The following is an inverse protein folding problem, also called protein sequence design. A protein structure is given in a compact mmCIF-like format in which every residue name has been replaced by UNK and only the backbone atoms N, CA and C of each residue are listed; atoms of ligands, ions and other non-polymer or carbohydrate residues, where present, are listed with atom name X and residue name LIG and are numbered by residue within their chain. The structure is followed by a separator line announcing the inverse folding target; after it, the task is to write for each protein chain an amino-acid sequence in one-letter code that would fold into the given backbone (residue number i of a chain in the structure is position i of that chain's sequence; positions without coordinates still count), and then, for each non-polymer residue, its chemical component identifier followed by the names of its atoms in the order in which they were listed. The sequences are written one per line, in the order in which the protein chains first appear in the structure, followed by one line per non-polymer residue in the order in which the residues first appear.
data_IF_825950418718
#
_entry.id   IF_825950418718
#
_cell.length_a   1.000
_cell.length_b   1.000
_cell.length_c   1.000
_cell.angle_alpha   90.00
_cell.angle_beta   90.00
_cell.angle_gamma   90.00
#
_symmetry.space_group_name_H-M   'P 1'
#
loop_
_entity.id
_entity.type
_entity.pdbx_description
1 polymer ?
#
# COMPACT_ATOMS: atom_id res chain seq x y z
N UNK A 1 15.77 2.97 3.57
CA UNK A 1 15.63 3.05 5.00
C UNK A 1 15.54 4.69 5.11
N UNK A 2 16.17 5.18 3.88
CA UNK A 2 16.26 6.90 3.84
C UNK A 2 14.46 7.10 3.61
N UNK A 3 14.11 6.46 2.70
CA UNK A 3 13.11 6.62 1.96
C UNK A 3 12.04 6.53 3.43
N UNK A 4 11.86 5.73 4.66
CA UNK A 4 10.46 5.34 5.09
C UNK A 4 11.03 6.77 6.19
N UNK A 5 12.26 7.05 6.52
CA UNK A 5 12.21 8.38 7.38
C UNK A 5 11.67 9.25 6.91
N UNK A 6 11.99 10.02 5.56
CA UNK A 6 10.98 11.60 5.18
C UNK A 6 9.13 10.89 5.04
N UNK A 7 9.30 9.74 4.51
CA UNK A 7 7.81 9.29 4.61
C UNK A 7 7.02 8.81 5.66
N UNK A 8 7.39 8.09 6.35
CA UNK A 8 7.35 7.60 7.99
C UNK A 8 7.06 8.85 8.56
N UNK A 9 7.81 10.21 9.04
CA UNK A 9 7.63 10.88 9.67
C UNK A 9 6.29 11.85 9.27
N UNK A 10 6.60 11.87 7.80
CA UNK A 10 5.54 12.56 7.40
C UNK A 10 3.92 12.20 7.67
N UNK A 11 3.92 11.03 7.41
CA UNK A 11 2.52 10.49 7.42
C UNK A 11 2.42 10.26 9.12
N UNK A 12 3.36 10.36 10.35
CA UNK A 12 3.18 10.20 11.48
C UNK A 12 2.83 11.10 12.18
N UNK A 13 2.96 12.09 11.74
CA UNK A 13 3.17 14.09 12.09
C UNK A 13 1.76 13.96 11.87
N UNK A 14 1.26 13.57 10.86
CA UNK A 14 -0.41 13.87 10.26
C UNK A 14 -1.38 12.81 10.82
N UNK A 15 -1.35 11.96 11.30
CA UNK A 15 -2.24 10.42 11.41
C UNK A 15 -2.02 10.28 12.17
N UNK A 16 -0.67 10.24 13.01
CA UNK A 16 -0.72 9.69 14.42
C UNK A 16 0.34 8.25 14.20
N UNK A 17 0.85 8.13 15.75
CA UNK A 17 2.03 6.73 15.08
C UNK A 17 1.42 5.77 15.31
N UNK A 18 0.19 5.33 15.69
CA UNK A 18 -0.45 4.03 15.91
C UNK A 18 -1.04 3.51 14.13
N UNK A 19 -1.93 4.54 13.35
CA UNK A 19 -2.41 4.76 12.27
C UNK A 19 -1.22 4.06 11.64
N UNK A 20 -0.05 4.55 11.34
CA UNK A 20 1.27 4.16 10.83
C UNK A 20 1.66 2.85 11.31
N UNK A 21 1.69 2.39 12.64
CA UNK A 21 2.06 1.43 13.02
C UNK A 21 1.21 0.29 12.31
N UNK A 22 -0.21 0.08 12.58
CA UNK A 22 -0.87 -0.67 12.05
C UNK A 22 -0.62 -0.83 10.66
N UNK A 23 -0.78 0.76 10.19
CA UNK A 23 -0.65 0.37 8.50
C UNK A 23 0.66 -0.30 7.92
N UNK A 24 1.79 -0.30 8.35
CA UNK A 24 3.29 -1.32 8.16
C UNK A 24 3.30 -2.41 8.36
N UNK A 25 2.59 -2.76 9.95
CA UNK A 25 2.57 -4.02 10.32
C UNK A 25 1.64 -4.94 9.03
N UNK A 26 0.44 -4.38 9.46
CA UNK A 26 -0.52 -4.89 8.07
C UNK A 26 -0.03 -5.19 6.80
N UNK A 27 0.63 -3.61 6.00
CA UNK A 27 1.56 -4.19 4.87
C UNK A 27 2.62 -5.18 5.16
N UNK A 28 3.20 -5.37 5.78
CA UNK A 28 4.23 -6.29 5.93
C UNK A 28 3.59 -7.79 5.69
N UNK A 29 2.84 -7.41 6.35
CA UNK A 29 2.14 -9.42 6.81
C UNK A 29 1.30 -9.43 5.04
N UNK A 30 0.71 -8.64 4.26
CA UNK A 30 0.05 -8.61 3.59
C UNK A 30 0.77 -9.08 2.06
N UNK A 31 1.86 -8.26 2.57
CA UNK A 31 3.52 -8.25 1.64
C UNK A 31 4.02 -9.88 1.70
N UNK A 32 3.93 -10.61 3.35
CA UNK A 32 4.94 -11.44 3.33
C UNK A 32 3.88 -12.99 2.81
N UNK A 33 2.66 -12.70 3.03
CA UNK A 33 1.38 -13.54 2.29
C UNK A 33 1.31 -13.72 0.77
N UNK A 34 1.57 -12.33 0.07
CA UNK A 34 1.56 -12.42 -1.17
C UNK A 34 3.06 -13.28 -1.90
N UNK A 35 4.11 -12.51 -0.91
CA UNK A 35 5.62 -13.12 -1.46
C UNK A 35 5.30 -14.91 -1.66
N UNK A 36 5.34 -15.60 -0.04
CA UNK A 36 4.97 -16.91 0.27
C UNK A 36 4.21 -17.65 -0.75
N UNK A 37 3.21 -16.69 -1.86
CA UNK A 37 1.92 -17.63 -2.46
C UNK A 37 2.81 -17.67 -3.75
N UNK A 38 4.07 -16.99 -4.26
CA UNK A 38 4.29 -16.81 -5.38
C UNK A 38 6.13 -17.53 -5.74
N UNK A 39 6.56 -17.22 -4.40
CA UNK A 39 8.15 -17.71 -3.98
C UNK A 39 7.88 -18.97 -2.79
N UNK A 40 8.25 -20.07 -3.01
CA UNK A 40 8.70 -21.11 -2.19
C UNK A 40 9.94 -21.51 -2.03
N UNK A 41 10.88 -21.27 -2.74
CA UNK A 41 12.30 -21.91 -2.81
C UNK A 41 13.36 -20.65 -2.46
N UNK A 42 12.65 -19.42 -1.80
CA UNK A 42 13.61 -19.15 -1.56
C UNK A 42 13.40 -17.92 -0.16
N UNK A 43 14.27 -17.92 0.87
CA UNK A 43 13.59 -17.09 1.99
C UNK A 43 13.61 -15.55 1.29
N UNK A 44 12.53 -15.19 1.78
CA UNK A 44 12.62 -13.42 1.50
C UNK A 44 12.01 -12.64 2.97
N UNK A 45 12.97 -12.04 3.25
CA UNK A 45 13.47 -11.42 4.73
C UNK A 45 13.16 -9.72 4.69
N UNK A 46 12.43 -8.69 5.06
CA UNK A 46 12.78 -7.69 4.24
C UNK A 46 11.87 -6.55 5.11
N UNK A 47 12.05 -5.48 5.37
CA UNK A 47 11.23 -4.23 5.36
C UNK A 47 10.69 -3.41 4.68
N UNK A 48 10.73 -3.88 3.33
CA UNK A 48 10.66 -3.26 1.98
C UNK A 48 9.30 -3.17 1.54
N UNK A 49 8.46 -4.89 2.33
CA UNK A 49 7.22 -5.09 1.91
C UNK A 49 5.94 -3.66 2.38
N UNK A 50 6.51 -3.55 3.68
CA UNK A 50 6.22 -2.68 4.45
C UNK A 50 6.09 -1.08 4.02
N UNK A 51 7.38 -0.56 3.40
CA UNK A 51 7.69 0.07 2.85
C UNK A 51 6.67 0.78 1.65
N UNK A 52 6.60 -0.26 0.95
CA UNK A 52 5.43 -0.06 -0.02
C UNK A 52 3.85 0.09 0.15
N UNK A 53 3.87 -0.55 1.33
CA UNK A 53 2.61 -0.55 2.39
C UNK A 53 2.42 1.25 2.46
N UNK A 54 3.35 1.61 3.04
CA UNK A 54 3.41 3.18 3.30
C UNK A 54 3.07 4.09 2.07
N UNK A 55 3.93 3.76 0.63
CA UNK A 55 3.74 4.31 -0.22
C UNK A 55 2.33 4.07 -0.90
N UNK A 56 1.54 2.69 -0.45
CA UNK A 56 0.35 2.83 -1.22
C UNK A 56 -0.76 3.73 0.00
N UNK A 57 -0.57 3.45 0.76
CA UNK A 57 -1.36 4.44 1.95
C UNK A 57 -1.11 6.10 1.32
N UNK A 58 0.03 6.70 0.91
CA UNK A 58 0.14 7.71 0.37
C UNK A 58 -0.93 8.34 -1.02
N UNK A 59 -0.79 7.02 -1.34
CA UNK A 59 -1.20 7.25 -2.74
C UNK A 59 -2.49 7.17 -2.52
N UNK A 60 -3.43 6.67 -1.55
CA UNK A 60 -4.77 6.46 -1.64
C UNK A 60 -5.46 7.62 -0.28
N UNK A 61 -4.79 8.58 0.14
CA UNK A 61 -4.81 9.58 0.67
C UNK A 61 -4.89 10.79 -0.08
N UNK A 62 -3.48 10.29 -0.88
CA UNK A 62 -4.00 11.91 -1.96
C UNK A 62 -5.07 11.38 -2.90
N UNK A 63 -5.24 10.62 -3.26
CA UNK A 63 -6.99 10.36 -4.37
C UNK A 63 -7.92 10.74 -3.55
N UNK A 64 -8.44 10.36 -2.26
CA UNK A 64 -9.33 10.68 -1.38
C UNK A 64 -9.57 12.35 -0.85
N UNK A 65 -7.96 12.66 -0.91
CA UNK A 65 -8.02 14.26 -0.53
C UNK A 65 -7.67 15.14 -1.75
N UNK A 66 -7.79 14.43 -3.23
CA UNK A 66 -7.33 15.38 -4.25
C UNK A 66 -7.65 17.15 -4.25
N UNK A 67 -8.52 17.73 -3.25
CA UNK A 67 -8.50 18.97 -3.67
C UNK A 67 -7.85 19.65 -2.46
N UNK A 68 -7.01 18.88 -1.45
CA UNK A 68 -6.06 19.23 -0.84
C UNK A 68 -4.96 19.94 -1.34
N UNK A 69 -4.61 19.49 -2.22
CA UNK A 69 -3.16 19.44 -3.19
C UNK A 69 -3.21 20.35 -3.93
N UNK A 70 -2.43 21.45 -3.60
CA UNK A 70 -1.80 22.45 -4.93
C UNK A 70 -1.29 22.18 -5.89
N UNK A 71 -0.64 21.38 -6.28
CA UNK A 71 -0.05 20.71 -7.03
C UNK A 71 -0.26 19.05 -7.58
N UNK A 72 -1.48 18.94 -7.13
CA UNK A 72 -1.68 17.19 -7.29
C UNK A 72 -0.98 16.30 -8.05
N UNK A 73 -0.98 16.93 -9.88
CA UNK A 73 -0.38 16.13 -10.91
C UNK A 73 1.12 16.00 -10.06
N UNK A 74 1.86 16.65 -9.86
CA UNK A 74 3.17 16.80 -9.47
C UNK A 74 3.39 15.62 -8.73
N UNK A 75 2.81 15.79 -7.82
CA UNK A 75 2.71 14.67 -5.97
C UNK A 75 2.22 12.95 -6.84
N UNK A 76 0.98 13.36 -7.45
CA UNK A 76 0.82 11.51 -8.32
C UNK A 76 2.25 11.40 -9.27
N UNK A 77 2.66 11.88 -9.86
CA UNK A 77 3.78 11.70 -10.79
C UNK A 77 4.55 11.26 -10.05
N UNK A 78 5.45 12.14 -9.37
CA UNK A 78 6.47 11.69 -7.87
C UNK A 78 6.45 10.56 -7.41
N UNK A 79 5.04 10.07 -7.48
CA UNK A 79 4.51 8.83 -6.18
C UNK A 79 5.13 7.88 -6.99
N UNK A 80 3.88 7.44 -8.14
CA UNK A 80 4.26 6.90 -9.28
C UNK A 80 5.49 6.74 -10.31
N UNK A 81 6.17 7.40 -9.94
CA UNK A 81 7.36 6.84 -10.55
C UNK A 81 8.21 6.78 -9.45
N UNK A 82 8.57 7.06 -7.81
CA UNK A 82 9.27 6.26 -6.69
C UNK A 82 8.51 4.99 -7.23
N UNK A 83 7.02 4.53 -7.69
CA UNK A 83 6.95 2.81 -7.16
C UNK A 83 7.38 2.22 -8.59
N UNK A 84 6.98 2.60 -9.78
CA UNK A 84 7.88 2.36 -10.61
C UNK A 84 9.13 1.67 -10.87
N UNK A 85 10.06 3.06 -10.39
CA UNK A 85 11.65 2.67 -10.08
C UNK A 85 11.91 1.71 -9.25
N UNK A 86 11.26 1.35 -8.07
CA UNK A 86 11.32 0.60 -7.12
C UNK A 86 11.13 -0.71 -7.54
N UNK A 87 10.10 -0.93 -8.08
CA UNK A 87 9.28 -2.48 -9.02
C UNK A 87 10.34 -2.93 -10.08
N UNK A 88 11.02 -1.35 -10.94
CA UNK A 88 11.71 -1.77 -11.63
C UNK A 88 13.37 -2.58 -11.13
N UNK A 89 13.42 -1.85 -10.01
CA UNK A 89 14.77 -2.54 -9.19
C UNK A 89 14.73 -3.92 -8.82
N UNK A 90 13.37 -4.63 -8.51
CA UNK A 90 13.00 -5.39 -7.63
C UNK A 90 12.89 -6.47 -8.62
N UNK A 91 13.21 -6.50 -10.11
CA UNK A 91 13.75 -7.31 -11.35
C UNK A 91 15.34 -7.73 -11.03
N UNK A 92 16.21 -7.29 -10.08
CA UNK A 92 17.27 -7.70 -9.82
C UNK A 92 17.28 -8.66 -8.82
N UNK A 93 18.23 -9.97 -9.20
CA UNK A 93 17.90 -10.57 -7.93
C UNK A 93 18.42 -10.66 -6.53
N UNK A 94 17.42 -11.64 -5.71
CA UNK A 94 16.95 -11.24 -3.99
C UNK A 94 16.24 -10.13 -3.86
N UNK A 95 16.03 -9.56 -4.37
CA UNK A 95 14.73 -8.65 -4.43
C UNK A 95 13.42 -9.19 -4.44
N UNK A 96 12.69 -9.31 -3.53
CA UNK A 96 11.11 -9.91 -3.77
C UNK A 96 9.76 -8.48 -3.49
N UNK A 97 9.82 -8.56 -5.17
CA UNK A 97 8.95 -8.08 -5.92
C UNK A 97 7.31 -8.10 -5.55
N UNK A 98 7.17 -9.76 -5.41
CA UNK A 98 5.90 -10.16 -5.24
C UNK A 98 5.64 -9.39 -3.49
N UNK A 99 6.30 -9.48 -2.57
CA UNK A 99 5.81 -8.94 -1.00
C UNK A 99 6.26 -7.34 -1.71
N UNK A 100 6.69 -6.79 -2.14
CA UNK A 100 6.30 -5.47 -2.64
C UNK A 100 5.22 -5.19 -3.34
N UNK A 101 4.92 -5.75 -4.27
CA UNK A 101 3.13 -5.64 -5.04
C UNK A 101 2.36 -5.60 -3.85
N UNK A 102 2.16 -6.94 -2.88
CA UNK A 102 1.67 -7.07 -1.51
C UNK A 102 1.26 -5.91 -0.96
N UNK A 103 2.64 -5.70 -0.50
CA UNK A 103 2.68 -4.28 0.76
C UNK A 103 1.84 -3.14 0.42
N UNK A 104 2.00 -3.36 -1.16
CA UNK A 104 1.50 -1.65 -1.49
C UNK A 104 0.33 -1.70 -1.43
N UNK A 105 -0.47 -2.81 -2.60
CA UNK A 105 -1.84 -3.16 -2.13
C UNK A 105 -2.63 -3.12 -0.53
N UNK A 106 -2.06 -3.32 -0.17
CA UNK A 106 -2.26 -3.90 1.34
C UNK A 106 -2.36 -2.73 1.94
N UNK A 107 -1.20 -1.39 1.55
CA UNK A 107 -1.42 -0.36 2.00
C UNK A 107 -2.42 0.57 1.60
N UNK A 108 -2.55 0.19 0.28
CA UNK A 108 -3.56 1.19 -0.80
C UNK A 108 -4.63 1.40 -0.03
N UNK A 109 -5.42 -0.04 0.46
CA UNK A 109 -6.49 -1.29 0.64
C UNK A 109 -6.19 0.31 2.33
N UNK A 110 -5.84 -0.01 2.97
CA UNK A 110 -5.60 0.41 4.08
C UNK A 110 -5.73 1.72 4.54
N UNK A 111 -5.03 2.68 3.85
CA UNK A 111 -4.74 3.77 3.87
C UNK A 111 -6.69 4.94 3.09
N UNK A 112 -7.13 4.07 2.18
CA UNK A 112 -8.74 4.28 2.51
C UNK A 112 -9.44 4.10 3.74
N UNK A 113 -8.66 3.15 4.61
CA UNK A 113 -9.43 2.90 6.05
C UNK A 113 -9.25 4.09 6.97
N UNK A 114 -7.63 4.11 7.26
CA UNK A 114 -7.19 4.76 8.07
C UNK A 114 -7.00 6.31 8.28
N UNK A 115 -6.62 6.74 6.89
CA UNK A 115 -6.31 8.13 6.22
C UNK A 115 -7.35 8.87 5.75
N UNK A 116 -9.03 8.62 5.74
CA UNK A 116 -9.56 9.47 5.12
C UNK A 116 -9.52 10.92 6.41
N UNK A 117 -9.22 12.60 6.17
CA UNK A 117 -9.75 13.41 6.06
C UNK A 117 -10.72 14.08 6.90
N UNK A 118 -11.50 14.55 7.91
CA UNK A 118 -12.93 14.76 7.83
C UNK A 118 -12.73 16.51 7.15
N UNK A 119 -14.10 16.79 6.47
CA UNK A 119 -14.16 17.65 5.78
C UNK A 119 -14.06 19.44 6.64
N UNK A 120 -12.99 19.75 5.66
CA UNK A 120 -12.45 21.49 6.20
C UNK A 120 -13.49 22.09 7.18
N UNK A 121 -14.71 22.00 6.62
CA UNK A 121 -16.24 22.94 7.06
C UNK A 121 -16.35 22.22 8.28
N UNK A 122 -15.61 20.99 8.94
CA UNK A 122 -16.56 20.42 9.82
C UNK A 122 -15.19 20.51 10.62
N UNK A 123 -14.15 20.81 10.39
CA UNK A 123 -13.53 21.38 11.67
C UNK A 123 -13.65 22.69 12.38
N UNK A 124 -14.14 23.48 11.12
CA UNK A 124 -14.46 24.88 11.49
C UNK A 124 -15.29 24.87 12.42
N UNK A 125 -15.92 23.78 12.40
CA UNK A 125 -17.33 24.14 13.09
C UNK A 125 -16.96 24.32 14.68
N UNK A 126 -16.00 24.73 15.40
CA UNK A 126 -15.17 25.29 16.70
C UNK A 126 -15.60 26.55 16.59
N UNK A 127 -15.48 27.09 15.47
CA UNK A 127 -15.59 28.90 15.44
C UNK A 127 -17.25 29.23 15.05
N UNK A 128 -17.96 28.41 14.55
CA UNK A 128 -19.83 29.05 14.09
C UNK A 128 -20.96 28.84 14.98
N UNK A 129 -21.50 29.41 15.05
CA UNK A 129 -22.76 29.59 15.56
C UNK A 129 -23.01 28.57 15.56
N UNK A 130 -23.93 27.93 16.33
CA UNK A 130 -24.80 26.80 16.70
C UNK A 130 -25.94 26.82 15.95
N UNK A 131 -26.30 27.63 15.16
CA UNK A 131 -27.57 27.45 14.29
C UNK A 131 -27.15 27.20 12.56
N UNK A 132 -25.73 27.03 12.34
CA UNK A 132 -25.90 26.63 10.71
C UNK A 132 -26.23 25.18 10.45
N UNK A 133 -26.93 24.54 9.81
CA UNK A 133 -27.00 23.18 9.25
C UNK A 133 -25.65 22.38 9.12
N UNK A 134 -25.45 21.48 9.93
CA UNK A 134 -24.09 20.70 9.57
C UNK A 134 -24.13 19.86 8.30
N UNK A 135 -23.15 20.19 7.93
CA UNK A 135 -22.59 18.54 6.98
C UNK A 135 -21.94 17.62 7.75
N UNK A 136 -22.03 16.34 6.55
CA UNK A 136 -21.67 15.40 7.15
C UNK A 136 -19.76 15.44 7.30
N UNK A 137 -19.39 14.67 8.28
CA UNK A 137 -17.67 14.71 8.79
C UNK A 137 -17.32 14.42 7.21
N UNK A 138 -17.65 13.41 6.67
CA UNK A 138 -16.82 12.40 5.37
C UNK A 138 -17.88 12.98 4.22
N UNK A 139 -17.45 12.52 3.28
CA UNK A 139 -18.25 12.88 1.71
C UNK A 139 -18.45 11.59 2.21
N UNK A 140 -19.61 11.21 0.73
CA UNK A 140 -20.42 9.92 0.54
C UNK A 140 -19.41 9.37 0.07
N UNK A 141 -18.70 10.03 -0.93
CA UNK A 141 -17.50 8.61 -1.47
C UNK A 141 -16.24 8.83 -0.91
N UNK A 142 -16.20 8.83 0.50
CA UNK A 142 -15.10 8.63 1.03
C UNK A 142 -15.67 7.45 2.01
N UNK A 143 -16.79 7.39 2.41
CA UNK A 143 -17.43 6.10 2.52
C UNK A 143 -17.89 4.68 1.81
N UNK A 144 -18.16 5.22 0.63
CA UNK A 144 -17.84 3.91 -0.35
C UNK A 144 -17.07 3.59 -0.34
N UNK A 145 -15.74 4.36 -0.40
CA UNK A 145 -14.06 3.64 -0.45
C UNK A 145 -13.70 2.94 0.75
N UNK A 146 -14.59 3.62 2.05
CA UNK A 146 -13.91 3.02 3.20
C UNK A 146 -14.49 1.77 3.23
N UNK A 147 -15.80 1.59 2.83
CA UNK A 147 -16.41 0.36 3.16
C UNK A 147 -15.94 -1.13 1.64
N UNK A 148 -16.11 -0.54 0.78
CA UNK A 148 -15.10 -1.17 -0.64
C UNK A 148 -13.84 -1.51 -0.21
N UNK A 149 -12.93 -0.87 0.21
CA UNK A 149 -11.56 -0.98 0.75
C UNK A 149 -11.29 -2.35 1.52
N UNK A 150 -12.48 -2.20 2.75
CA UNK A 150 -12.61 -3.02 3.81
C UNK A 150 -12.52 -4.63 3.68
N UNK A 151 -13.94 -4.80 2.93
CA UNK A 151 -14.16 -5.70 2.24
C UNK A 151 -13.42 -6.38 1.30
N UNK A 152 -12.98 -5.60 0.42
CA UNK A 152 -11.30 -6.09 -0.76
C UNK A 152 -10.59 -7.08 -0.07
N UNK A 153 -10.26 -5.86 1.27
CA UNK A 153 -8.72 -6.49 2.45
C UNK A 153 -9.22 -7.80 2.70
N UNK A 154 -10.28 -7.60 3.54
CA UNK A 154 -10.68 -8.84 4.56
C UNK A 154 -10.77 -10.30 3.40
N UNK A 155 -11.48 -10.23 2.26
CA UNK A 155 -11.48 -10.97 1.42
C UNK A 155 -10.43 -11.73 0.48
N UNK A 156 -9.54 -10.23 0.05
CA UNK A 156 -8.21 -10.87 -0.60
C UNK A 156 -7.41 -11.67 0.06
N UNK A 157 -6.89 -10.89 1.71
CA UNK A 157 -5.82 -11.46 2.39
C UNK A 157 -6.74 -13.20 2.77
N UNK A 158 -7.81 -12.96 2.97
CA UNK A 158 -8.80 -14.69 3.49
C UNK A 158 -8.59 -15.43 2.44
N UNK A 159 -8.94 -15.04 1.49
CA UNK A 159 -8.41 -15.80 -0.09
C UNK A 159 -6.90 -16.37 -0.47
N UNK A 160 -6.00 -14.97 -0.15
CA UNK A 160 -4.82 -15.39 -0.09
C UNK A 160 -3.90 -16.17 1.08
N UNK A 161 -4.65 -15.73 2.23
CA UNK A 161 -4.08 -17.07 3.29
C UNK A 161 -4.73 -18.71 3.17
N UNK A 162 -5.54 -18.86 2.84
CA UNK A 162 -6.38 -20.02 2.19
C UNK A 162 -5.64 -20.78 1.38
N UNK A 163 -5.45 -19.96 0.33
CA UNK A 163 -4.61 -20.85 -1.05
C UNK A 163 -3.21 -21.18 -0.63
N UNK A 164 -2.63 -20.02 0.96
CA UNK A 164 -1.29 -20.64 1.16
C UNK A 164 -1.32 -21.53 1.89
N UNK A 165 -2.56 -22.03 3.11
CA UNK A 165 -2.48 -22.81 3.93
C UNK A 165 -2.78 -24.15 2.99
N UNK A 166 -3.96 -24.34 2.07
CA UNK A 166 -3.44 -24.97 0.71
C UNK A 166 -2.47 -25.53 0.06
N UNK A 167 -1.89 -24.98 0.46
CA UNK A 167 -0.28 -25.32 -0.52
C UNK A 167 -0.80 -24.88 -1.98
N UNK A 168 -1.34 -24.08 -2.73
CA UNK A 168 -1.22 -23.91 -4.10
C UNK A 168 -0.43 -22.87 -4.37
N UNK A 169 0.38 -22.74 -5.68
CA UNK A 169 1.67 -22.65 -5.88
C UNK A 169 0.80 -21.27 -6.89
N UNK A 170 0.97 -20.22 -6.52
CA UNK A 170 0.56 -18.95 -7.25
C UNK A 170 1.57 -18.64 -8.88
N UNK A 171 2.63 -19.25 -8.82
CA UNK A 171 3.30 -18.92 -9.84
C UNK A 171 2.93 -19.93 -11.21
N UNK A 172 2.35 -21.00 -10.61
CA UNK A 172 2.23 -22.27 -11.81
C UNK A 172 0.82 -21.97 -12.43
N UNK A 173 0.13 -21.30 -11.20
CA UNK A 173 -1.07 -20.36 -12.24
C UNK A 173 -0.70 -19.25 -13.39
N UNK A 174 0.17 -18.81 -13.60
CA UNK A 174 0.76 -18.11 -13.62
C UNK A 174 2.31 -17.57 -14.79
N UNK A 175 2.28 -18.10 -15.69
CA UNK A 175 3.63 -18.30 -16.74
C UNK A 175 4.62 -17.42 -16.45
N UNK A 176 4.31 -16.02 -16.77
CA UNK A 176 4.60 -14.58 -16.57
C UNK A 176 5.25 -13.64 -15.45
N UNK A 177 4.64 -14.47 -14.15
CA UNK A 177 4.48 -13.68 -12.95
C UNK A 177 6.39 -14.02 -12.57
N UNK A 178 6.98 -15.14 -12.83
CA UNK A 178 8.65 -15.23 -12.85
C UNK A 178 9.48 -13.92 -13.44
N UNK A 179 8.86 -13.44 -14.01
CA UNK A 179 9.79 -12.49 -14.92
C UNK A 179 9.49 -10.97 -13.91
N UNK A 180 8.40 -10.83 -13.00
CA UNK A 180 8.31 -9.63 -12.23
C UNK A 180 9.15 -9.89 -10.96
N UNK A 181 10.62 -11.17 -10.50
CA UNK A 181 10.91 -11.26 -9.35
C UNK A 181 12.00 -11.27 -10.26
N UNK A 182 12.55 -11.65 -11.40
CA UNK A 182 14.18 -11.90 -11.81
C UNK A 182 13.66 -11.73 -13.43
N UNK A 183 14.59 -11.21 -14.08
CA UNK A 183 14.73 -11.18 -15.61
C UNK A 183 16.49 -11.36 -15.98
N UNK A 184 16.72 -12.42 -16.53
CA UNK A 184 17.88 -13.29 -16.68
C UNK A 184 18.92 -12.27 -18.02
N UNK A 185 19.73 -11.30 -17.32
CA UNK A 185 20.48 -10.95 -18.55
C UNK A 185 22.04 -11.31 -18.77
N UNK A 186 23.20 -10.86 -19.67
CA UNK A 186 24.06 -11.00 -19.48
C UNK A 186 25.23 -10.73 -18.75
N UNK A 187 24.59 -10.36 -17.98
CA UNK A 187 25.30 -9.78 -16.20
C UNK A 187 24.98 -10.46 -15.07
N UNK A 188 23.52 -11.05 -14.99
CA UNK A 188 23.00 -11.94 -14.17
C UNK A 188 22.33 -13.44 -14.69
N UNK A 189 22.45 -14.14 -13.61
CA UNK A 189 21.00 -15.24 -13.95
C UNK A 189 20.46 -15.31 -12.64
N UNK A 190 18.76 -16.06 -12.59
CA UNK A 190 17.74 -16.08 -11.95
C UNK A 190 17.44 -17.40 -11.44
N UNK A 191 18.92 -18.62 -11.88
CA UNK A 191 19.09 -19.82 -10.86
C UNK A 191 18.42 -19.79 -9.73
N UNK A 192 17.15 -20.39 -9.39
CA UNK A 192 16.85 -20.82 -7.86
C UNK A 192 15.77 -19.58 -7.64
N UNK A 193 15.44 -18.85 -8.38
CA UNK A 193 14.14 -17.81 -8.34
C UNK A 193 12.90 -18.62 -9.21
#
# INVERSE_FOLDING_TARGET
MLSLIFIGVRLEQQFGFVRIGITYLLAGFGGSVLSSLFIRNSISVGASGALFGLLGAMLSELLTNWGLYTNKAAALLTLVVIVAINVAIGILPHVDNFAHIGGFLTGFLLGFILFPRPQLEWLARQNLPADVPVKSKYKAHQYVLWVASLVLLVSGLTVALVMLFRGENGSERCHWCHYLNCVSTSRWNCEGY
#
